data_IF_667638953550
#
_entry.id   IF_667638953550
#
_cell.length_a   1.000
_cell.length_b   1.000
_cell.length_c   1.000
_cell.angle_alpha   90.00
_cell.angle_beta   90.00
_cell.angle_gamma   90.00
#
_symmetry.space_group_name_H-M   'P 1'
#
loop_
_entity.id
_entity.type
_entity.pdbx_description
1 polymer ?
#
# COMPACT_ATOMS: atom_id res chain seq x y z
N UNK A 1 -25.51 43.37 -58.90
CA UNK A 1 -23.55 43.47 -58.79
C UNK A 1 -22.98 43.90 -57.54
N UNK A 2 -22.37 42.50 -57.04
CA UNK A 2 -21.79 42.58 -55.61
C UNK A 2 -22.15 42.40 -54.96
N UNK A 3 -22.05 41.81 -53.15
CA UNK A 3 -21.10 40.87 -52.88
C UNK A 3 -21.73 39.82 -52.00
N UNK A 4 -21.83 38.90 -52.28
CA UNK A 4 -22.57 37.55 -51.23
C UNK A 4 -21.04 36.78 -50.77
N UNK A 5 -20.68 37.61 -50.22
CA UNK A 5 -19.63 36.89 -49.22
C UNK A 5 -19.00 37.19 -47.94
N UNK A 6 -19.39 37.19 -46.98
CA UNK A 6 -18.59 37.17 -45.59
C UNK A 6 -19.33 37.38 -44.22
N UNK A 7 -20.02 35.87 -43.91
CA UNK A 7 -20.81 35.36 -42.79
C UNK A 7 -20.90 34.13 -42.76
N UNK A 8 -20.13 32.95 -43.45
CA UNK A 8 -20.09 31.59 -42.60
C UNK A 8 -18.64 31.65 -41.89
N UNK A 9 -18.77 31.73 -40.85
CA UNK A 9 -17.56 31.43 -39.97
C UNK A 9 -18.29 31.67 -38.26
N UNK A 10 -19.03 31.33 -37.97
CA UNK A 10 -19.87 31.54 -36.68
C UNK A 10 -20.85 30.25 -36.56
N UNK A 11 -20.23 29.19 -36.60
CA UNK A 11 -20.89 27.65 -36.28
C UNK A 11 -19.76 26.94 -35.80
N UNK A 12 -19.18 27.25 -35.02
CA UNK A 12 -18.42 26.03 -34.22
C UNK A 12 -18.28 26.77 -32.65
N UNK A 13 -18.25 26.07 -31.87
CA UNK A 13 -17.92 26.03 -29.82
C UNK A 13 -19.14 26.25 -29.08
N UNK A 14 -20.22 25.40 -29.13
CA UNK A 14 -20.97 25.25 -27.52
C UNK A 14 -21.27 23.51 -27.80
N UNK A 15 -20.07 22.53 -27.92
CA UNK A 15 -20.72 21.54 -27.50
C UNK A 15 -19.38 20.51 -26.63
N UNK A 16 -18.67 20.99 -25.80
CA UNK A 16 -18.08 19.91 -24.87
C UNK A 16 -17.87 20.07 -23.14
N UNK A 17 -18.99 20.31 -22.82
CA UNK A 17 -19.12 20.27 -21.13
C UNK A 17 -19.68 19.11 -20.49
N UNK A 18 -19.55 17.78 -20.97
CA UNK A 18 -20.03 16.99 -20.08
C UNK A 18 -19.33 15.47 -20.02
N UNK A 19 -17.96 15.81 -19.63
CA UNK A 19 -17.11 14.34 -19.62
C UNK A 19 -16.07 14.29 -18.88
N UNK A 20 -15.77 15.26 -17.80
CA UNK A 20 -14.40 14.82 -16.75
C UNK A 20 -15.26 15.13 -14.95
N UNK A 21 -16.19 14.30 -14.82
CA UNK A 21 -16.10 13.96 -13.44
C UNK A 21 -16.95 12.17 -13.06
N UNK A 22 -16.43 11.11 -13.31
CA UNK A 22 -16.00 9.93 -13.57
C UNK A 22 -14.76 9.64 -12.42
N UNK A 23 -14.81 10.59 -11.52
CA UNK A 23 -13.88 10.22 -10.47
C UNK A 23 -14.13 8.58 -10.29
N UNK A 24 -13.74 7.48 -10.52
CA UNK A 24 -14.15 6.15 -10.09
C UNK A 24 -14.44 6.48 -8.77
N UNK A 25 -15.76 6.30 -7.94
CA UNK A 25 -16.00 5.94 -6.64
C UNK A 25 -15.73 4.44 -6.46
N UNK A 26 -14.64 3.57 -5.99
CA UNK A 26 -14.47 2.48 -5.59
C UNK A 26 -15.75 2.58 -4.49
N UNK A 27 -16.72 0.91 -4.71
CA UNK A 27 -17.60 1.14 -4.34
C UNK A 27 -16.81 0.33 -2.58
N UNK A 28 -16.85 1.04 -1.32
CA UNK A 28 -16.60 0.24 0.07
C UNK A 28 -16.15 1.52 0.68
N UNK A 29 -15.60 3.07 0.16
CA UNK A 29 -15.37 3.85 0.70
C UNK A 29 -16.43 4.58 1.63
N UNK A 30 -16.95 4.01 2.81
CA UNK A 30 -17.81 4.75 3.57
C UNK A 30 -16.51 5.70 4.16
N UNK A 31 -16.98 6.94 4.72
CA UNK A 31 -15.97 7.91 4.90
C UNK A 31 -16.06 7.62 6.93
N UNK A 32 -16.85 6.09 7.23
CA UNK A 32 -16.30 5.88 8.49
C UNK A 32 -15.63 4.33 8.92
N UNK A 33 -14.37 4.42 8.29
CA UNK A 33 -13.31 3.32 8.95
C UNK A 33 -12.79 4.28 9.79
N UNK A 34 -13.40 3.44 10.96
CA UNK A 34 -12.91 4.42 12.21
C UNK A 34 -11.42 3.25 12.87
N UNK A 35 -11.03 2.44 12.16
CA UNK A 35 -10.00 1.69 12.77
C UNK A 35 -8.85 0.53 11.84
N UNK A 36 -8.15 0.76 11.90
CA UNK A 36 -6.81 0.13 10.63
C UNK A 36 -6.01 -1.08 11.88
N UNK A 37 -6.24 -2.40 11.39
CA UNK A 37 -6.12 -3.49 12.06
C UNK A 37 -4.55 -3.90 11.26
N UNK A 38 -3.57 -4.53 11.33
CA UNK A 38 -2.27 -5.04 10.39
C UNK A 38 -1.54 -6.05 10.85
N UNK A 39 -2.09 -7.16 10.54
CA UNK A 39 -1.17 -8.43 11.09
C UNK A 39 -0.18 -8.14 10.52
N UNK A 40 0.99 -8.56 10.62
CA UNK A 40 2.40 -8.59 10.29
C UNK A 40 2.80 -10.79 10.75
N UNK A 41 3.12 -11.34 9.73
CA UNK A 41 3.56 -12.50 9.41
C UNK A 41 5.23 -12.41 9.45
N UNK A 42 6.11 -12.36 10.27
CA UNK A 42 7.55 -11.81 9.74
C UNK A 42 7.90 -13.16 9.40
N UNK A 43 8.67 -13.83 7.94
CA UNK A 43 9.32 -14.36 7.51
C UNK A 43 8.10 -15.17 6.91
N UNK A 44 6.66 -14.75 7.19
CA UNK A 44 5.41 -15.35 6.46
C UNK A 44 5.56 -15.88 4.65
N UNK A 45 6.52 -16.06 4.38
CA UNK A 45 5.90 -16.12 2.78
C UNK A 45 4.92 -17.71 2.21
N UNK A 46 5.34 -17.43 0.72
CA UNK A 46 3.81 -18.56 0.29
C UNK A 46 3.41 -19.86 0.85
N UNK A 47 4.71 -20.50 1.21
CA UNK A 47 4.89 -21.76 0.79
C UNK A 47 4.98 -21.90 2.48
N UNK A 48 5.02 -21.12 3.62
CA UNK A 48 5.04 -20.91 5.18
C UNK A 48 3.68 -20.86 5.20
N UNK A 49 2.75 -20.26 4.85
CA UNK A 49 1.04 -20.47 4.48
C UNK A 49 0.53 -21.47 4.04
N UNK A 50 0.88 -21.84 3.15
CA UNK A 50 0.47 -23.30 2.21
C UNK A 50 1.04 -24.58 3.56
N UNK A 51 2.14 -24.21 4.11
CA UNK A 51 2.78 -25.37 5.18
C UNK A 51 1.59 -25.02 6.18
N UNK A 52 1.68 -23.73 6.90
CA UNK A 52 0.49 -23.56 8.37
C UNK A 52 -0.92 -23.98 8.14
N UNK A 53 -1.65 -23.94 6.11
CA UNK A 53 -2.98 -23.97 6.30
C UNK A 53 -2.86 -25.98 6.85
N UNK A 54 -1.66 -26.22 5.24
CA UNK A 54 -1.85 -28.19 6.08
C UNK A 54 -2.19 -28.86 7.53
N UNK A 55 -0.87 -28.01 7.98
CA UNK A 55 -0.75 -28.44 9.40
C UNK A 55 -2.07 -28.12 10.11
N UNK A 56 -2.40 -27.04 9.89
CA UNK A 56 -3.83 -26.54 11.14
C UNK A 56 -4.99 -27.89 10.46
N UNK A 57 -5.13 -27.68 9.20
CA UNK A 57 -6.22 -28.55 8.98
C UNK A 57 -6.10 -30.18 9.05
N UNK A 58 -5.07 -30.27 9.85
CA UNK A 58 -4.74 -31.84 10.13
C UNK A 58 -4.74 -32.04 11.33
N UNK A 59 -4.35 -31.02 12.37
CA UNK A 59 -4.67 -31.14 13.51
C UNK A 59 -6.34 -30.94 13.99
N UNK A 60 -7.04 -30.60 13.34
CA UNK A 60 -8.44 -30.46 12.83
C UNK A 60 -8.92 -31.99 12.27
N UNK A 61 -8.48 -32.82 12.43
CA UNK A 61 -8.75 -34.27 11.19
C UNK A 61 -9.18 -34.05 10.26
N UNK A 62 -8.56 -33.32 9.01
CA UNK A 62 -9.42 -32.71 7.95
C UNK A 62 -7.62 -33.65 7.33
N UNK A 63 -7.44 -33.65 5.89
CA UNK A 63 -6.59 -34.12 4.63
C UNK A 63 -5.89 -32.89 5.28
N UNK A 64 -6.23 -31.68 5.23
CA UNK A 64 -5.00 -30.87 5.34
C UNK A 64 -5.07 -29.79 3.99
N UNK A 65 -4.74 -30.37 2.53
CA UNK A 65 -4.73 -29.32 1.19
C UNK A 65 -6.11 -28.53 1.32
N UNK A 66 -7.22 -28.54 1.63
CA UNK A 66 -8.44 -27.97 1.73
C UNK A 66 -9.04 -27.26 2.37
N UNK A 67 -8.06 -27.35 3.56
CA UNK A 67 -8.54 -26.06 5.14
C UNK A 67 -8.24 -24.72 4.18
N UNK A 68 -8.68 -24.03 4.87
CA UNK A 68 -7.93 -22.16 5.06
C UNK A 68 -7.93 -21.46 6.26
N UNK A 69 -6.56 -20.52 5.86
CA UNK A 69 -6.52 -20.21 7.30
C UNK A 69 -7.77 -18.67 7.54
N UNK A 70 -7.83 -18.28 8.75
CA UNK A 70 -8.98 -17.43 8.85
C UNK A 70 -8.38 -15.91 7.71
N UNK A 71 -7.78 -15.71 7.66
CA UNK A 71 -7.00 -14.65 6.37
C UNK A 71 -7.18 -14.96 5.12
N UNK A 72 -6.89 -16.17 4.83
CA UNK A 72 -7.72 -16.70 3.24
C UNK A 72 -8.76 -16.62 2.54
N UNK A 73 -9.76 -15.96 3.87
CA UNK A 73 -10.95 -16.36 3.78
C UNK A 73 -11.29 -14.35 3.09
N UNK A 74 -10.47 -13.33 3.34
CA UNK A 74 -10.65 -11.85 2.95
C UNK A 74 -10.34 -12.23 1.83
N UNK A 75 -11.89 -10.98 0.55
CA UNK A 75 -11.70 -10.70 -0.33
C UNK A 75 -11.25 -10.05 -1.51
N UNK A 76 -9.80 -10.17 -1.14
CA UNK A 76 -8.89 -8.99 -1.59
C UNK A 76 -7.40 -9.74 -1.48
N UNK A 77 -6.65 -10.18 -1.93
CA UNK A 77 -5.43 -10.79 -2.41
C UNK A 77 -4.40 -9.74 -3.42
N UNK A 78 -3.11 -9.38 -2.72
CA UNK A 78 -1.87 -8.87 -3.79
C UNK A 78 -0.44 -9.63 -3.26
N UNK A 79 -0.04 -9.50 -4.48
CA UNK A 79 1.59 -9.77 -4.28
C UNK A 79 2.31 -8.96 -4.11
N UNK A 80 3.55 -8.58 -2.81
CA UNK A 80 3.77 -7.56 -2.91
C UNK A 80 5.70 -7.69 -3.22
N UNK A 81 6.26 -6.92 -3.82
CA UNK A 81 7.87 -6.69 -3.86
C UNK A 81 8.59 -6.46 -2.60
N UNK A 82 9.06 -6.76 -2.00
CA UNK A 82 9.68 -6.71 -0.54
C UNK A 82 11.13 -6.54 -0.60
N UNK A 83 12.17 -6.15 -1.50
CA UNK A 83 13.25 -5.60 -2.03
C UNK A 83 13.89 -4.59 -0.93
N UNK A 84 15.02 -4.63 -0.70
CA UNK A 84 15.55 -2.96 0.09
C UNK A 84 16.03 -2.38 -1.33
N UNK A 85 16.17 -0.85 -1.03
CA UNK A 85 16.36 0.31 -2.00
C UNK A 85 18.49 -0.65 -2.26
N UNK A 86 19.00 -1.31 -1.13
CA UNK A 86 20.56 -1.73 -1.82
C UNK A 86 20.61 -3.87 -1.57
N UNK A 87 19.34 -4.32 -1.24
CA UNK A 87 19.30 -5.79 -1.37
C UNK A 87 18.31 -6.43 -2.08
N UNK A 88 18.01 -7.32 -2.81
CA UNK A 88 17.24 -7.95 -3.23
C UNK A 88 16.60 -8.61 -2.19
N UNK A 89 17.27 -9.81 -1.19
CA UNK A 89 16.89 -10.32 -0.29
C UNK A 89 17.08 -9.13 0.63
N UNK A 90 15.61 -8.65 1.54
CA UNK A 90 15.16 -7.39 2.62
C UNK A 90 15.65 -8.38 3.95
N UNK A 91 15.90 -7.28 4.78
CA UNK A 91 15.90 -7.73 6.27
C UNK A 91 14.36 -7.19 6.87
N UNK A 92 14.20 -7.24 7.77
CA UNK A 92 12.76 -7.22 9.02
C UNK A 92 12.74 -5.79 8.99
N UNK A 93 13.80 -4.97 9.16
CA UNK A 93 14.00 -3.50 9.40
C UNK A 93 13.48 -2.71 8.15
N UNK A 94 14.30 -2.62 7.35
CA UNK A 94 14.06 -2.35 6.00
C UNK A 94 12.54 -2.78 5.14
N UNK A 95 11.96 -3.68 5.48
CA UNK A 95 10.18 -4.12 4.94
C UNK A 95 9.38 -3.61 6.17
N UNK A 96 9.62 -3.28 7.35
CA UNK A 96 8.68 -2.99 8.24
C UNK A 96 8.68 -1.42 8.23
N UNK A 97 10.16 -0.56 7.77
CA UNK A 97 9.71 1.00 7.27
C UNK A 97 9.30 1.12 5.88
N UNK A 98 9.46 0.32 5.28
CA UNK A 98 8.30 0.46 3.99
C UNK A 98 7.05 0.30 4.02
N UNK A 99 6.55 -0.52 5.18
CA UNK A 99 5.39 -0.60 5.32
C UNK A 99 4.23 0.13 6.36
N UNK A 100 5.30 0.78 7.28
CA UNK A 100 4.50 2.16 8.17
C UNK A 100 5.19 3.43 7.44
N UNK A 101 6.35 3.34 7.04
CA UNK A 101 6.58 4.99 6.26
C UNK A 101 6.16 5.16 4.98
N UNK A 102 5.98 3.99 3.88
CA UNK A 102 5.49 4.28 2.92
C UNK A 102 6.49 3.96 1.99
N UNK A 103 8.04 4.65 2.72
CA UNK A 103 9.21 4.47 1.65
C UNK A 103 10.05 3.44 2.35
N UNK A 104 10.75 3.13 0.77
CA UNK A 104 11.79 2.01 0.92
C UNK A 104 13.16 2.48 1.45
N UNK A 105 14.02 1.36 2.27
CA UNK A 105 15.09 1.89 2.78
C UNK A 105 16.21 0.94 2.56
N UNK A 106 17.41 0.94 2.96
CA UNK A 106 18.45 0.13 2.80
C UNK A 106 17.96 -0.95 3.79
N UNK A 107 19.31 -2.05 4.01
CA UNK A 107 19.07 -3.06 4.67
C UNK A 107 19.37 -2.75 6.28
N UNK A 108 19.11 -2.86 7.00
CA UNK A 108 19.58 -2.42 8.37
C UNK A 108 18.86 -1.05 9.20
N UNK A 109 17.90 -0.49 8.31
CA UNK A 109 17.51 1.16 8.39
C UNK A 109 16.08 0.40 8.55
N UNK A 110 15.74 1.21 10.22
CA UNK A 110 14.64 1.58 10.67
C UNK A 110 14.11 2.96 10.49
N UNK A 111 12.47 3.34 10.07
CA UNK A 111 12.25 4.57 9.90
C UNK A 111 12.91 5.60 9.48
N UNK A 112 14.02 6.20 8.59
CA UNK A 112 14.54 6.46 7.75
C UNK A 112 14.98 6.23 5.93
N UNK A 113 15.24 7.12 5.40
CA UNK A 113 15.59 7.14 3.89
C UNK A 113 16.58 6.68 3.50
N UNK A 114 16.69 5.95 2.19
CA UNK A 114 17.51 5.50 1.64
C UNK A 114 18.78 6.22 1.70
N UNK A 115 18.91 8.04 1.35
CA UNK A 115 19.79 8.59 1.69
C UNK A 115 20.97 8.82 2.98
N UNK A 116 20.15 7.88 4.16
CA UNK A 116 20.98 7.45 4.87
C UNK A 116 22.04 6.86 5.24
N UNK A 117 23.24 6.82 5.52
CA UNK A 117 24.23 5.72 6.02
C UNK A 117 24.16 5.36 7.26
N UNK A 118 24.38 3.73 6.76
CA UNK A 118 24.42 2.91 8.09
C UNK A 118 25.34 3.43 9.19
N UNK A 119 24.79 3.21 10.34
CA UNK A 119 25.85 3.78 11.84
C UNK A 119 26.34 5.25 11.66
N UNK A 120 25.08 6.30 10.94
CA UNK A 120 25.29 7.52 11.11
C UNK A 120 23.96 8.00 11.92
N UNK A 121 24.39 8.15 13.25
CA UNK A 121 23.49 8.66 14.11
C UNK A 121 22.70 9.98 13.70
N UNK A 122 23.47 11.60 13.70
CA UNK A 122 23.10 12.30 13.25
C UNK A 122 22.66 11.92 11.97
N UNK A 123 22.64 11.92 11.11
CA UNK A 123 21.86 11.53 9.47
C UNK A 123 20.62 10.70 9.85
N UNK A 124 20.56 9.25 10.71
CA UNK A 124 19.29 8.77 10.87
C UNK A 124 18.58 9.61 11.63
N UNK A 125 18.76 11.07 12.62
CA UNK A 125 18.10 12.00 13.64
C UNK A 125 17.19 12.71 12.29
N UNK A 126 18.25 13.13 11.65
CA UNK A 126 17.55 14.21 10.46
C UNK A 126 17.10 13.85 9.16
N UNK A 127 17.35 12.36 9.02
CA UNK A 127 16.79 11.52 7.51
C UNK A 127 15.13 10.73 8.21
N UNK A 128 15.12 10.88 9.44
CA UNK A 128 13.64 10.55 10.04
C UNK A 128 12.52 10.48 9.47
N UNK A 129 12.01 9.67 9.01
CA UNK A 129 10.49 9.48 8.22
C UNK A 129 9.49 8.92 9.16
N UNK A 130 8.40 9.82 8.99
CA UNK A 130 6.85 9.65 9.65
C UNK A 130 6.59 8.10 9.49
N UNK A 131 5.79 7.37 10.56
CA UNK A 131 5.64 6.15 10.36
C UNK A 131 3.91 6.55 10.55
N UNK A 132 3.30 5.31 10.00
CA UNK A 132 1.48 5.55 10.10
C UNK A 132 1.00 5.72 11.08
N UNK A 133 1.47 5.33 12.26
CA UNK A 133 1.11 4.90 13.60
C UNK A 133 0.99 6.76 14.13
N UNK A 134 2.61 7.19 13.94
CA UNK A 134 2.49 8.82 13.92
C UNK A 134 1.81 9.25 13.25
N UNK A 135 1.43 9.07 12.72
CA UNK A 135 0.47 9.87 11.39
C UNK A 135 -0.48 9.52 12.19
N UNK A 136 -1.10 8.45 12.66
CA UNK A 136 -2.70 7.99 13.18
C UNK A 136 -2.28 8.63 14.57
N UNK A 137 -1.58 9.32 15.43
CA UNK A 137 -1.46 10.02 16.76
C UNK A 137 -2.07 11.34 16.12
N UNK A 138 -0.85 11.62 15.09
CA UNK A 138 -0.98 13.06 14.76
C UNK A 138 -3.05 13.45 14.17
N UNK A 139 -3.51 12.33 14.33
CA UNK A 139 -4.95 12.51 13.31
C UNK A 139 -5.97 12.23 14.90
N UNK A 140 -5.46 12.22 16.01
CA UNK A 140 -6.21 11.83 16.60
C UNK A 140 -6.55 10.80 17.21
N UNK A 141 -5.60 9.48 16.75
CA UNK A 141 -6.47 8.24 16.98
C UNK A 141 -5.24 7.51 17.54
N UNK A 142 -6.06 6.46 18.62
CA UNK A 142 -5.52 5.65 19.32
C UNK A 142 -4.44 4.91 18.53
N UNK A 143 -2.99 4.42 19.16
CA UNK A 143 -2.18 3.31 18.43
C UNK A 143 -1.52 2.44 19.27
N UNK A 144 -1.14 1.22 18.90
CA UNK A 144 -1.01 0.04 19.72
C UNK A 144 -0.22 -1.07 18.33
#
# INVERSE_FOLDING_TARGET
MTSLSTRLTRVLAVASLATLAACATVPGQDPAQRNVILFLGDGMGVSTVTAARIFEGQRQGLAGEEHALAFEQFPHVALVKTYNTDGQVPDSAGTMSAIMTGEKTRVGHIAVGPDVERNDCPGSLAGKRRTLLEEAELGGYATG
#
